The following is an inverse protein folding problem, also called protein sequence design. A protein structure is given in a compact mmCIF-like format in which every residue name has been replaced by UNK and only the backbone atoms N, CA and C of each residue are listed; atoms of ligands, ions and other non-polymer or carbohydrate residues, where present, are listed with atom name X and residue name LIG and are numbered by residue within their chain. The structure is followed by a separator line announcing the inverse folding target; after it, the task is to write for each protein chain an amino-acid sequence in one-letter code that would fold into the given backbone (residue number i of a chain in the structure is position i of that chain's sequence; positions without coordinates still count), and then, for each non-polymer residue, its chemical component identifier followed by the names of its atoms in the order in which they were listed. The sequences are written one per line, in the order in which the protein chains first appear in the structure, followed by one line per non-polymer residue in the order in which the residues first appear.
data_IF_850807147955
#
_entry.id   IF_850807147955
#
_cell.length_a   1.000
_cell.length_b   1.000
_cell.length_c   1.000
_cell.angle_alpha   90.00
_cell.angle_beta   90.00
_cell.angle_gamma   90.00
#
_symmetry.space_group_name_H-M   'P 1'
#
loop_
_entity.id
_entity.type
_entity.pdbx_description
1 polymer ?
#
# COMPACT_ATOMS: atom_id res chain seq x y z
N UNK A 1 28.83 -16.27 26.55
CA UNK A 1 27.56 -15.75 26.25
C UNK A 1 27.43 -14.95 24.80
N UNK A 2 27.34 -15.10 23.95
CA UNK A 2 27.38 -15.28 22.60
C UNK A 2 26.30 -14.14 22.08
N UNK A 3 26.08 -13.07 22.82
CA UNK A 3 24.98 -12.50 22.01
C UNK A 3 24.58 -12.64 20.32
N UNK A 4 23.48 -13.82 20.17
CA UNK A 4 22.72 -13.81 18.69
C UNK A 4 22.35 -12.14 18.44
N UNK A 5 22.94 -11.43 17.67
CA UNK A 5 22.12 -10.40 16.88
C UNK A 5 21.18 -10.92 16.11
N UNK A 6 19.94 -10.96 16.59
CA UNK A 6 18.73 -11.32 15.84
C UNK A 6 18.94 -10.43 14.48
N UNK A 7 19.09 -10.99 13.36
CA UNK A 7 19.32 -10.60 11.90
C UNK A 7 17.88 -10.15 12.11
N UNK A 8 17.21 -9.45 11.99
CA UNK A 8 15.56 -8.92 11.78
C UNK A 8 15.74 -8.89 10.37
N UNK A 9 15.56 -10.40 9.99
CA UNK A 9 14.84 -10.94 8.50
C UNK A 9 13.50 -9.91 8.41
N UNK A 10 13.88 -8.80 7.03
CA UNK A 10 12.76 -8.94 6.96
C UNK A 10 11.55 -9.62 6.00
N UNK A 11 10.31 -9.43 6.36
CA UNK A 11 9.55 -10.35 5.58
C UNK A 11 8.91 -10.11 4.59
N UNK A 12 9.61 -8.36 3.63
CA UNK A 12 9.46 -8.32 2.11
C UNK A 12 9.84 -7.20 1.91
N UNK A 13 11.00 -7.13 0.95
CA UNK A 13 11.64 -5.63 0.99
C UNK A 13 11.81 -5.23 -0.52
N UNK A 14 12.00 -4.50 -0.54
CA UNK A 14 11.80 -3.57 -2.16
C UNK A 14 12.80 -2.57 -2.15
N UNK A 15 13.69 -2.62 -2.86
CA UNK A 15 15.40 -2.13 -3.44
C UNK A 15 14.82 -1.03 -4.76
N UNK A 16 15.04 0.52 -4.95
CA UNK A 16 14.92 1.14 -5.85
C UNK A 16 14.42 0.39 -6.83
N UNK A 17 12.62 0.30 -6.80
CA UNK A 17 11.39 -0.52 -7.64
C UNK A 17 10.67 0.80 -8.23
N UNK A 18 11.23 0.64 -9.61
CA UNK A 18 11.07 1.28 -10.86
C UNK A 18 9.67 0.68 -11.40
N UNK A 19 8.56 1.17 -12.03
CA UNK A 19 7.54 0.93 -12.90
C UNK A 19 7.25 2.25 -14.25
N UNK A 20 7.68 1.52 -14.90
CA UNK A 20 7.74 3.02 -16.04
C UNK A 20 6.80 2.21 -17.27
N UNK A 21 5.94 2.79 -17.87
CA UNK A 21 5.06 2.78 -19.07
C UNK A 21 5.47 3.45 -20.54
N UNK A 22 5.54 2.83 -21.56
CA UNK A 22 5.67 3.39 -22.60
C UNK A 22 4.71 3.72 -23.39
N UNK A 23 4.18 5.02 -23.74
CA UNK A 23 2.73 5.64 -24.48
C UNK A 23 3.10 6.01 -25.53
N UNK A 24 2.36 5.65 -26.67
CA UNK A 24 2.69 5.83 -27.77
C UNK A 24 1.28 6.82 -28.02
N UNK A 25 1.26 7.92 -28.56
CA UNK A 25 0.14 9.01 -28.67
C UNK A 25 0.12 9.17 -30.79
N UNK A 26 -0.63 7.67 -31.16
CA UNK A 26 -0.09 7.31 -32.60
C UNK A 26 0.74 6.85 -33.10
N UNK A 27 0.59 6.47 -34.51
CA UNK A 27 1.98 5.93 -35.27
C UNK A 27 3.36 6.51 -35.57
N UNK A 28 3.43 8.12 -35.41
CA UNK A 28 4.46 8.70 -35.82
C UNK A 28 5.37 9.40 -34.46
N UNK A 29 4.05 9.61 -33.36
CA UNK A 29 5.07 10.16 -32.16
C UNK A 29 5.65 9.28 -31.75
N UNK A 30 6.75 9.84 -31.20
CA UNK A 30 7.82 10.07 -30.15
C UNK A 30 7.33 9.22 -29.42
N UNK A 31 7.49 7.93 -28.51
CA UNK A 31 7.64 7.74 -27.60
C UNK A 31 7.66 8.21 -26.34
N UNK A 32 6.85 8.14 -25.68
CA UNK A 32 7.03 9.29 -24.01
C UNK A 32 6.71 7.83 -22.88
N UNK A 33 7.83 7.87 -21.77
CA UNK A 33 7.72 7.35 -20.77
C UNK A 33 7.15 7.81 -19.42
N UNK A 34 6.15 7.07 -19.06
CA UNK A 34 5.32 7.29 -17.79
C UNK A 34 5.94 6.25 -16.76
N UNK A 35 6.54 7.20 -15.71
CA UNK A 35 7.33 7.32 -14.22
C UNK A 35 6.35 6.62 -13.28
N UNK A 36 5.25 5.33 -13.37
CA UNK A 36 4.47 5.45 -12.60
C UNK A 36 5.24 5.46 -10.78
N UNK A 37 6.02 4.04 -11.06
CA UNK A 37 7.14 4.17 -10.23
C UNK A 37 8.57 4.73 -10.18
N UNK A 38 9.60 5.30 -9.58
CA UNK A 38 10.76 5.92 -10.11
C UNK A 38 11.77 5.63 -8.26
N UNK A 39 11.89 4.68 -8.05
CA UNK A 39 12.79 4.02 -7.09
C UNK A 39 12.33 4.33 -5.39
N UNK A 40 11.41 3.34 -5.39
CA UNK A 40 11.12 2.79 -4.03
C UNK A 40 11.03 2.56 -3.05
N UNK A 41 12.11 2.40 -2.31
CA UNK A 41 12.86 1.70 -1.00
C UNK A 41 11.84 1.73 -0.33
N UNK A 42 11.67 0.06 0.54
CA UNK A 42 11.33 0.45 1.69
C UNK A 42 11.39 -1.90 2.31
N UNK A 43 10.96 -1.71 3.45
CA UNK A 43 10.99 -2.68 4.47
C UNK A 43 9.76 -2.91 4.75
N UNK A 44 9.53 -4.47 5.13
CA UNK A 44 7.97 -4.67 5.74
C UNK A 44 8.33 -5.53 6.75
N UNK A 45 8.23 -5.56 8.26
CA UNK A 45 8.30 -6.52 9.41
C UNK A 45 7.46 -6.98 9.38
N UNK A 46 7.44 -8.83 9.95
CA UNK A 46 6.58 -9.49 10.17
C UNK A 46 5.42 -9.25 11.25
N UNK A 47 4.34 -9.19 11.05
CA UNK A 47 3.25 -8.84 12.14
C UNK A 47 2.74 -7.04 12.01
N UNK A 48 3.33 -6.25 11.00
CA UNK A 48 3.51 -4.80 10.83
C UNK A 48 2.49 -4.59 9.79
N UNK A 49 2.33 -3.45 9.53
CA UNK A 49 1.70 -2.48 9.05
C UNK A 49 2.89 -1.38 8.14
N UNK A 50 3.00 -1.80 7.08
CA UNK A 50 3.12 -0.14 6.33
C UNK A 50 2.38 0.44 5.78
N UNK A 51 1.78 1.56 6.15
CA UNK A 51 0.65 2.44 5.26
C UNK A 51 0.95 3.05 4.39
N UNK A 52 0.69 2.97 3.01
CA UNK A 52 1.11 3.97 1.84
C UNK A 52 0.53 4.66 1.37
N UNK A 53 0.36 5.84 1.33
CA UNK A 53 -0.66 7.18 1.34
C UNK A 53 -0.08 8.21 0.52
N UNK A 54 -1.03 9.04 -0.58
CA UNK A 54 -0.63 9.96 -1.30
C UNK A 54 -1.86 10.19 -1.77
N UNK A 55 -2.24 11.04 -2.82
CA UNK A 55 -2.84 11.98 -3.54
C UNK A 55 -3.30 10.97 -4.58
N UNK A 56 -4.47 10.92 -5.49
CA UNK A 56 -5.11 9.65 -6.91
C UNK A 56 -3.92 9.87 -7.85
N UNK A 57 -3.77 8.49 -8.06
CA UNK A 57 -2.51 8.71 -9.21
C UNK A 57 -1.29 8.50 -9.26
N UNK A 58 -0.24 9.14 -7.67
CA UNK A 58 0.41 8.99 -6.83
C UNK A 58 1.29 7.70 -7.41
N UNK A 59 1.05 6.30 -7.88
CA UNK A 59 1.50 5.06 -7.95
C UNK A 59 1.01 3.86 -6.71
N UNK A 60 0.44 4.15 -5.85
CA UNK A 60 0.20 3.30 -4.77
C UNK A 60 -0.51 1.98 -4.99
N UNK A 61 -1.31 1.99 -6.23
CA UNK A 61 -1.92 0.69 -6.56
C UNK A 61 -0.82 0.12 -7.76
N UNK A 62 0.02 0.77 -7.96
CA UNK A 62 1.10 0.41 -9.09
C UNK A 62 1.75 -0.41 -8.25
N UNK A 63 1.97 0.45 -7.07
CA UNK A 63 3.07 -0.67 -5.99
C UNK A 63 2.63 -1.81 -6.30
N UNK A 64 1.19 -1.67 -5.02
CA UNK A 64 0.88 -3.07 -4.85
C UNK A 64 0.48 -4.26 -5.95
N UNK A 65 0.35 -3.74 -6.82
CA UNK A 65 0.45 -4.62 -8.28
C UNK A 65 1.70 -5.40 -8.72
N UNK A 66 2.92 -4.55 -8.65
CA UNK A 66 4.29 -4.52 -8.41
C UNK A 66 4.38 -5.64 -7.81
N UNK A 67 4.21 -5.44 -6.32
CA UNK A 67 4.74 -6.68 -4.93
C UNK A 67 4.14 -7.70 -4.95
N UNK A 68 2.87 -7.81 -5.64
CA UNK A 68 2.47 -9.44 -6.38
C UNK A 68 2.73 -9.59 -7.43
N UNK A 69 3.73 -9.24 -7.94
CA UNK A 69 4.07 -10.08 -9.59
C UNK A 69 2.88 -9.70 -10.43
N UNK A 70 1.70 -9.21 -10.56
CA UNK A 70 0.97 -9.02 -11.47
C UNK A 70 1.27 -8.16 -12.53
N UNK A 71 1.96 -7.39 -12.27
CA UNK A 71 3.09 -6.49 -13.03
C UNK A 71 4.51 -6.88 -12.74
N UNK A 72 5.34 -6.91 -13.69
CA UNK A 72 6.79 -6.74 -13.34
C UNK A 72 7.55 -5.52 -13.31
N UNK A 73 8.12 -5.63 -12.51
CA UNK A 73 8.97 -4.24 -12.14
C UNK A 73 9.60 -3.84 -13.56
N UNK A 74 9.98 -2.56 -13.86
CA UNK A 74 11.35 -1.96 -14.49
C UNK A 74 12.85 -2.61 -14.60
N UNK A 75 13.02 -2.18 -13.54
CA UNK A 75 14.16 -2.13 -12.52
C UNK A 75 13.91 -2.24 -11.38
N UNK A 76 14.75 -2.53 -10.60
CA UNK A 76 15.25 -2.67 -8.62
C UNK A 76 15.17 -4.12 -8.59
N UNK A 77 14.81 -4.14 -7.01
CA UNK A 77 14.96 -5.57 -6.74
C UNK A 77 13.30 -5.46 -5.86
N UNK A 78 13.21 -6.90 -5.68
CA UNK A 78 11.97 -7.16 -4.60
C UNK A 78 12.29 -8.66 -3.91
N UNK A 79 12.59 -8.98 -2.79
CA UNK A 79 12.85 -9.52 -1.70
C UNK A 79 11.70 -10.59 -1.15
N UNK A 80 11.40 -11.50 -0.94
CA UNK A 80 10.59 -11.78 0.23
C UNK A 80 11.42 -12.94 1.37
N UNK A 81 11.33 -12.66 2.23
CA UNK A 81 12.51 -13.41 3.10
C UNK A 81 13.87 -13.69 2.80
N UNK A 82 14.05 -13.00 2.00
CA UNK A 82 15.36 -12.72 1.48
C UNK A 82 15.33 -13.70 0.25
N UNK A 83 14.89 -14.39 -0.68
CA UNK A 83 14.45 -14.85 -1.32
C UNK A 83 14.03 -13.87 -2.59
N UNK A 84 14.55 -13.68 -3.60
CA UNK A 84 14.78 -12.50 -4.64
C UNK A 84 13.19 -13.14 -5.69
N UNK A 85 12.23 -12.22 -5.73
CA UNK A 85 11.16 -12.78 -6.32
C UNK A 85 11.14 -12.45 -7.52
N UNK A 86 11.96 -11.91 -8.45
CA UNK A 86 12.42 -11.03 -9.77
C UNK A 86 12.82 -12.31 -10.89
N UNK A 87 14.10 -13.11 -10.12
CA UNK A 87 14.05 -14.16 -10.60
C UNK A 87 13.17 -15.50 -11.16
N UNK A 88 13.08 -15.85 -12.57
CA UNK A 88 12.12 -16.72 -12.97
C UNK A 88 12.17 -18.24 -12.87
N UNK A 89 11.21 -18.55 -11.16
CA UNK A 89 11.60 -19.87 -10.76
C UNK A 89 10.65 -19.84 -10.55
N UNK A 90 9.77 -20.90 -11.34
CA UNK A 90 8.49 -22.20 -10.96
C UNK A 90 8.07 -21.68 -9.59
N UNK A 91 9.21 -22.51 -8.41
CA UNK A 91 8.81 -22.54 -6.99
C UNK A 91 8.26 -21.53 -6.15
N UNK A 92 9.71 -20.71 -6.92
CA UNK A 92 9.33 -18.87 -6.01
C UNK A 92 7.78 -18.25 -6.64
N UNK A 93 7.93 -18.23 -7.59
CA UNK A 93 6.25 -17.65 -8.27
C UNK A 93 5.17 -18.70 -7.55
N UNK A 94 5.23 -20.26 -7.21
CA UNK A 94 3.85 -20.89 -6.43
C UNK A 94 4.02 -20.26 -4.96
N UNK A 95 5.32 -20.28 -4.55
CA UNK A 95 5.08 -19.97 -3.36
C UNK A 95 5.00 -18.17 -3.23
N UNK A 96 5.51 -17.01 -3.68
CA UNK A 96 5.15 -16.09 -3.93
C UNK A 96 3.24 -15.86 -3.88
N UNK A 97 2.62 -16.49 -5.41
CA UNK A 97 1.16 -16.91 -5.41
C UNK A 97 0.60 -17.36 -4.22
N UNK A 98 1.33 -18.02 -3.19
CA UNK A 98 0.47 -18.55 -1.99
C UNK A 98 0.86 -17.31 -0.94
N UNK A 99 1.97 -16.48 -0.94
CA UNK A 99 2.19 -16.07 0.56
C UNK A 99 2.35 -14.49 0.31
N UNK A 100 2.10 -13.59 -0.35
CA UNK A 100 1.47 -12.30 -0.97
C UNK A 100 0.40 -12.55 -1.76
N UNK A 101 -0.77 -12.19 -1.00
CA UNK A 101 -2.03 -11.71 -1.51
C UNK A 101 -2.33 -10.24 -1.60
N UNK A 102 -3.82 -9.67 -2.87
CA UNK A 102 -3.66 -8.59 -2.69
C UNK A 102 -5.24 -8.33 -2.45
N UNK A 103 -5.81 -7.80 -1.95
CA UNK A 103 -7.55 -7.29 -1.80
C UNK A 103 -7.56 -6.40 -2.15
N UNK A 104 -8.07 -6.34 -3.88
CA UNK A 104 -8.73 -4.84 -4.29
C UNK A 104 -9.41 -3.87 -4.20
N UNK A 105 -9.50 -2.54 -4.44
CA UNK A 105 -10.34 -1.26 -3.90
C UNK A 105 -11.79 -1.63 -4.25
N UNK A 106 -11.61 -2.40 -5.45
CA UNK A 106 -13.14 -2.81 -6.13
C UNK A 106 -13.83 -4.06 -5.60
N UNK A 107 -14.20 -4.62 -4.67
CA UNK A 107 -14.78 -5.94 -4.08
C UNK A 107 -15.59 -6.38 -5.29
N UNK A 108 -16.65 -5.64 -5.52
CA UNK A 108 -17.52 -6.28 -6.39
C UNK A 108 -17.17 -6.53 -7.80
N UNK A 109 -15.86 -5.55 -8.20
CA UNK A 109 -14.80 -6.25 -9.36
C UNK A 109 -14.52 -7.41 -9.97
N UNK A 110 -13.70 -7.42 -8.19
CA UNK A 110 -13.45 -8.15 -8.33
C UNK A 110 -13.20 -10.10 -7.78
N UNK A 111 -15.22 -9.93 -7.15
CA UNK A 111 -15.73 -11.39 -6.70
C UNK A 111 -16.42 -11.13 -8.46
N UNK A 112 -16.66 -12.84 -9.35
CA UNK A 112 -17.34 -13.32 -9.98
C UNK A 112 -18.49 -13.02 -9.49
N UNK A 113 -19.85 -12.75 -10.49
CA UNK A 113 -21.24 -12.27 -9.61
C UNK A 113 -22.01 -13.69 -9.96
N UNK A 114 -21.23 -14.76 -10.78
CA UNK A 114 -22.03 -15.70 -11.50
C UNK A 114 -21.22 -16.51 -10.42
N UNK A 115 -20.91 -16.81 -9.17
CA UNK A 115 -20.06 -18.21 -8.58
C UNK A 115 -20.88 -17.28 -7.21
N UNK A 116 -21.02 -18.61 -6.61
CA UNK A 116 -21.60 -18.53 -5.29
C UNK A 116 -20.20 -18.11 -4.43
N UNK A 117 -20.45 -17.37 -2.91
CA UNK A 117 -19.61 -17.15 -2.38
C UNK A 117 -18.72 -18.17 -1.51
N UNK A 118 -19.33 -19.55 -1.58
CA UNK A 118 -18.38 -20.97 -1.29
C UNK A 118 -17.17 -20.92 -2.48
N UNK A 119 -17.62 -21.19 -3.85
CA UNK A 119 -17.00 -21.76 -5.11
C UNK A 119 -15.81 -20.40 -5.06
N UNK A 120 -16.20 -18.82 -5.04
CA UNK A 120 -15.34 -17.55 -4.64
C UNK A 120 -13.83 -17.76 -3.60
N UNK A 121 -14.29 -18.29 -2.42
CA UNK A 121 -13.62 -18.93 -1.19
C UNK A 121 -12.42 -19.90 -1.90
N UNK A 122 -13.46 -21.13 -2.73
CA UNK A 122 -12.82 -22.18 -2.38
C UNK A 122 -12.28 -22.12 -3.72
N UNK A 123 -11.90 -21.26 -4.52
CA UNK A 123 -10.95 -20.79 -5.94
C UNK A 123 -9.83 -20.78 -5.74
N UNK A 124 -9.42 -19.90 -4.86
CA UNK A 124 -7.72 -19.89 -4.82
C UNK A 124 -7.10 -21.26 -4.34
N UNK A 125 -8.00 -22.15 -3.02
CA UNK A 125 -7.58 -23.94 -2.75
C UNK A 125 -7.49 -24.43 -3.91
N UNK A 126 -8.40 -24.70 -5.10
CA UNK A 126 -8.24 -25.44 -6.35
C UNK A 126 -7.50 -25.46 -7.01
N UNK A 127 -6.60 -23.76 -6.90
CA UNK A 127 -5.92 -23.71 -8.02
C UNK A 127 -4.10 -23.81 -7.30
N UNK A 128 -4.20 -23.75 -5.73
CA UNK A 128 -2.86 -23.79 -5.23
C UNK A 128 -2.13 -24.96 -4.70
N UNK A 129 -3.35 -25.68 -4.09
CA UNK A 129 -3.38 -27.11 -3.24
C UNK A 129 -3.92 -28.32 -4.16
N UNK A 130 -3.64 -29.70 -3.39
CA UNK A 130 -4.35 -30.19 -3.62
C UNK A 130 -5.22 -31.01 -2.51
N UNK A 131 -6.07 -30.02 -1.86
CA UNK A 131 -7.07 -30.73 -0.97
C UNK A 131 -8.50 -31.00 -1.58
N UNK A 132 -9.32 -32.11 -1.31
CA UNK A 132 -10.03 -32.36 -1.17
C UNK A 132 -11.31 -31.61 -1.28
N UNK A 133 -12.56 -31.84 -2.37
CA UNK A 133 -13.44 -30.91 -2.13
C UNK A 133 -14.11 -30.77 -0.50
N UNK A 134 -14.43 -31.59 -0.04
CA UNK A 134 -14.77 -31.76 1.46
C UNK A 134 -13.72 -30.60 2.28
N UNK A 135 -12.72 -30.67 1.98
CA UNK A 135 -11.41 -29.74 2.89
C UNK A 135 -11.35 -28.59 2.97
N UNK A 136 -11.53 -28.30 1.65
CA UNK A 136 -11.82 -26.88 0.70
C UNK A 136 -13.20 -26.02 0.78
N UNK A 137 -14.08 -26.68 1.38
CA UNK A 137 -15.38 -26.48 2.07
C UNK A 137 -15.20 -25.92 3.67
N UNK A 138 -14.54 -27.14 4.32
CA UNK A 138 -14.15 -26.72 5.53
C UNK A 138 -13.63 -25.21 5.86
N UNK A 139 -12.63 -24.90 5.16
CA UNK A 139 -12.03 -23.51 5.57
C UNK A 139 -12.31 -22.81 5.04
N UNK A 140 -13.59 -22.68 3.96
CA UNK A 140 -14.06 -21.70 3.55
C UNK A 140 -15.25 -21.36 4.13
N UNK A 141 -15.79 -22.11 4.95
CA UNK A 141 -16.38 -22.25 5.96
C UNK A 141 -15.92 -21.62 7.71
N UNK A 142 -14.69 -21.95 8.04
CA UNK A 142 -13.77 -21.45 8.50
C UNK A 142 -13.35 -20.27 8.57
N UNK A 143 -13.08 -19.69 7.36
CA UNK A 143 -13.15 -18.48 6.79
C UNK A 143 -14.38 -17.75 7.45
N UNK A 144 -15.09 -17.83 6.19
CA UNK A 144 -16.72 -17.09 6.66
C UNK A 144 -16.60 -16.87 7.94
N UNK A 145 -17.09 -18.18 8.86
CA UNK A 145 -16.68 -16.96 10.33
C UNK A 145 -15.89 -16.59 10.83
N UNK A 146 -14.50 -16.26 10.61
CA UNK A 146 -13.55 -15.53 11.25
C UNK A 146 -13.58 -14.26 10.37
N UNK A 147 -14.18 -14.20 9.15
CA UNK A 147 -14.65 -12.90 8.60
C UNK A 147 -15.76 -12.13 9.17
N UNK A 148 -16.72 -12.90 10.26
CA UNK A 148 -18.09 -12.42 10.61
C UNK A 148 -19.24 -12.90 9.53
N UNK A 149 -18.71 -13.62 8.73
CA UNK A 149 -20.26 -13.72 7.87
C UNK A 149 -20.94 -15.30 8.38
N UNK A 150 -22.04 -15.22 8.07
CA UNK A 150 -23.13 -16.47 8.74
C UNK A 150 -22.18 -17.82 7.64
N UNK A 151 -22.08 -18.69 8.04
CA UNK A 151 -21.61 -20.13 6.93
C UNK A 151 -22.60 -20.15 6.43
N UNK A 152 -24.16 -19.97 7.01
CA UNK A 152 -25.75 -20.65 5.89
C UNK A 152 -24.94 -19.63 4.86
N UNK A 153 -24.52 -18.69 4.44
CA UNK A 153 -24.62 -17.95 3.56
C UNK A 153 -23.57 -18.20 2.30
N UNK A 154 -23.20 -19.34 2.90
CA UNK A 154 -22.10 -20.00 1.49
C UNK A 154 -22.41 -20.18 0.42
N UNK A 155 -23.83 -20.58 0.13
CA UNK A 155 -24.27 -20.84 -1.23
C UNK A 155 -25.21 -19.60 -1.87
N UNK A 156 -24.92 -18.74 -1.43
CA UNK A 156 -25.68 -17.00 -2.10
C UNK A 156 -24.32 -16.99 -2.41
N UNK A 157 -24.96 -15.71 -3.42
CA UNK A 157 -23.91 -14.83 -4.99
C UNK A 157 -23.94 -13.83 -4.09
N UNK A 158 -22.64 -12.99 -4.64
CA UNK A 158 -22.24 -11.97 -3.92
C UNK A 158 -22.95 -10.70 -4.23
N UNK A 159 -24.12 -10.39 -4.76
CA UNK A 159 -25.44 -9.26 -5.00
C UNK A 159 -26.07 -9.31 -3.78
N UNK A 160 -25.90 -10.62 -3.15
CA UNK A 160 -26.69 -11.11 -2.45
C UNK A 160 -26.16 -10.32 -0.68
N UNK A 161 -25.12 -9.78 -0.78
CA UNK A 161 -24.45 -9.41 0.42
C UNK A 161 -24.40 -7.78 0.16
N UNK A 162 -24.46 -7.21 1.73
CA UNK A 162 -23.84 -5.50 1.77
C UNK A 162 -22.40 -5.52 1.25
N UNK A 163 -22.34 -4.02 1.13
CA UNK A 163 -20.84 -3.27 0.77
C UNK A 163 -20.14 -4.05 1.26
N UNK A 164 -20.11 -3.81 2.88
CA UNK A 164 -19.35 -4.09 3.79
C UNK A 164 -19.04 -6.09 3.53
N UNK A 165 -20.04 -6.69 3.81
CA UNK A 165 -19.87 -8.21 3.06
C UNK A 165 -19.47 -8.09 2.40
N UNK A 166 -19.73 -8.20 1.35
CA UNK A 166 -18.76 -8.00 -0.59
C UNK A 166 -17.50 -7.86 0.44
N UNK A 167 -16.94 -6.50 1.05
CA UNK A 167 -15.91 -6.36 1.17
C UNK A 167 -14.81 -7.41 1.76
N UNK A 168 -15.74 -8.21 3.33
CA UNK A 168 -15.50 -9.37 4.40
C UNK A 168 -14.90 -10.47 3.34
N UNK A 169 -15.67 -10.79 2.51
CA UNK A 169 -15.62 -11.95 1.19
C UNK A 169 -14.41 -11.81 0.04
N UNK A 170 -14.32 -10.48 0.10
CA UNK A 170 -12.52 -10.05 -0.58
C UNK A 170 -11.51 -10.30 0.23
N UNK A 171 -11.69 -9.62 1.12
CA UNK A 171 -10.63 -9.89 2.59
C UNK A 171 -10.44 -11.35 2.73
N UNK A 172 -11.70 -12.74 3.18
CA UNK A 172 -11.39 -13.85 3.37
C UNK A 172 -10.77 -14.79 1.57
N UNK A 173 -11.39 -14.32 0.68
CA UNK A 173 -10.82 -14.66 -0.27
C UNK A 173 -9.22 -14.90 -0.62
N UNK A 174 -8.23 -13.75 -0.50
CA UNK A 174 -7.27 -12.86 -0.24
C UNK A 174 -6.56 -13.64 0.99
N UNK A 175 -7.08 -14.27 2.25
CA UNK A 175 -6.30 -14.91 3.17
C UNK A 175 -6.74 -16.21 3.20
N UNK A 176 -7.32 -17.03 1.91
CA UNK A 176 -7.74 -18.62 1.97
C UNK A 176 -6.40 -19.32 2.12
N UNK A 177 -5.44 -18.59 1.46
CA UNK A 177 -3.92 -19.55 1.35
C UNK A 177 -3.08 -19.16 2.22
N UNK A 178 -3.42 -18.78 3.45
CA UNK A 178 -2.62 -18.31 4.72
C UNK A 178 -1.18 -17.58 4.37
N UNK A 179 -1.38 -16.38 3.79
CA UNK A 179 -0.46 -15.59 3.23
C UNK A 179 0.42 -15.14 4.52
N UNK A 180 1.39 -14.41 4.30
CA UNK A 180 2.34 -13.65 5.49
C UNK A 180 2.36 -12.87 5.11
N UNK A 181 1.89 -11.77 3.74
CA UNK A 181 1.67 -10.55 3.37
C UNK A 181 0.65 -10.43 2.61
N UNK A 182 -0.52 -9.16 3.08
CA UNK A 182 -1.43 -8.58 2.34
C UNK A 182 -1.53 -7.15 2.03
N UNK A 183 -1.48 -7.31 0.71
CA UNK A 183 -1.62 -5.62 -0.19
C UNK A 183 -2.74 -5.45 0.02
N UNK A 184 -3.52 -4.06 0.62
CA UNK A 184 -4.74 -4.33 1.01
C UNK A 184 -4.86 -2.88 0.24
N UNK A 185 -5.64 -2.58 -1.40
CA UNK A 185 -5.82 -1.33 -2.25
C UNK A 185 -6.58 -0.94 -1.92
N UNK A 186 -6.93 -0.19 -1.16
CA UNK A 186 -7.52 0.95 -0.62
C UNK A 186 -9.02 -0.07 -0.34
N UNK A 187 -8.94 -0.69 0.51
CA UNK A 187 -9.73 -2.11 1.42
C UNK A 187 -11.16 -1.16 1.85
N UNK A 188 -11.54 0.48 2.18
CA UNK A 188 -13.06 0.75 2.81
C UNK A 188 -13.10 1.78 1.91
N UNK A 189 -12.65 1.86 1.02
CA UNK A 189 -12.75 3.79 0.56
C UNK A 189 -14.76 3.60 -0.39
N UNK A 190 -14.98 2.50 -0.53
CA UNK A 190 -16.20 2.40 -0.92
C UNK A 190 -17.27 2.23 0.05
N UNK A 191 -17.06 2.07 1.42
CA UNK A 191 -17.82 1.72 2.45
C UNK A 191 -18.11 3.13 3.01
N UNK A 192 -19.49 3.28 4.08
CA UNK A 192 -19.24 4.20 4.95
C UNK A 192 -18.71 4.16 5.89
N UNK A 193 -18.62 5.36 6.54
CA UNK A 193 -18.05 5.03 7.82
C UNK A 193 -18.29 4.29 8.83
N UNK A 194 -19.16 4.18 9.19
CA UNK A 194 -19.58 2.95 10.41
C UNK A 194 -19.07 1.60 10.07
N UNK A 195 -19.09 1.03 8.80
CA UNK A 195 -18.63 -0.34 8.33
C UNK A 195 -16.96 -0.42 8.23
N UNK A 196 -16.42 0.86 7.57
CA UNK A 196 -15.26 0.95 7.52
C UNK A 196 -14.43 1.13 8.45
N UNK A 197 -14.80 1.67 9.94
CA UNK A 197 -14.00 0.78 11.18
C UNK A 197 -14.43 -0.47 11.19
N UNK A 198 -15.31 -1.30 11.20
CA UNK A 198 -15.83 -2.59 11.57
C UNK A 198 -14.75 -3.42 11.12
N UNK A 199 -14.57 -2.87 9.34
CA UNK A 199 -13.32 -3.36 8.60
C UNK A 199 -12.28 -3.69 8.67
N UNK A 200 -11.86 -2.43 9.14
CA UNK A 200 -10.68 -2.06 9.69
C UNK A 200 -10.20 -3.07 10.98
N UNK A 201 -10.89 -2.97 12.17
CA UNK A 201 -11.32 -3.55 13.11
C UNK A 201 -10.79 -5.63 13.05
N UNK A 202 -12.19 -6.00 12.09
CA UNK A 202 -11.46 -7.40 11.86
C UNK A 202 -10.59 -7.43 10.70
N UNK A 203 -9.91 -6.28 10.17
CA UNK A 203 -8.10 -6.39 9.61
C UNK A 203 -7.04 -6.75 10.43
N UNK A 204 -7.11 -5.71 11.71
CA UNK A 204 -6.49 -5.73 13.03
C UNK A 204 -6.93 -7.23 13.84
N UNK A 205 -8.04 -7.61 13.87
CA UNK A 205 -8.19 -8.86 14.66
C UNK A 205 -7.56 -10.18 13.73
N UNK A 206 -7.61 -10.14 12.66
CA UNK A 206 -7.13 -11.15 11.76
C UNK A 206 -5.55 -10.81 11.21
N UNK A 207 -4.84 -9.80 11.81
CA UNK A 207 -3.62 -9.39 11.53
C UNK A 207 -2.74 -10.36 12.67
N UNK A 208 -3.77 -10.30 13.95
CA UNK A 208 -2.69 -10.96 15.38
C UNK A 208 -3.34 -12.15 15.58
N UNK A 209 -4.24 -12.75 15.26
CA UNK A 209 -4.44 -14.12 15.04
C UNK A 209 -3.82 -14.94 13.86
N UNK A 210 -3.52 -14.29 12.91
CA UNK A 210 -3.07 -15.27 11.49
C UNK A 210 -1.46 -14.92 11.71
N UNK A 211 -0.97 -13.62 12.30
CA UNK A 211 0.09 -13.32 12.12
C UNK A 211 0.67 -12.49 10.49
N UNK A 212 0.00 -12.38 10.04
CA UNK A 212 -0.32 -11.51 9.12
C UNK A 212 0.62 -10.43 9.18
N UNK A 213 1.29 -9.45 7.80
CA UNK A 213 1.46 -8.24 7.35
C UNK A 213 0.78 -7.63 6.46
N UNK A 214 0.58 -6.07 6.70
CA UNK A 214 0.13 -5.47 5.31
C UNK A 214 1.04 -4.25 4.85
N UNK A 215 0.61 -4.64 3.76
CA UNK A 215 1.27 -3.11 2.89
C UNK A 215 -0.43 -2.75 2.85
N UNK A 216 -1.10 -1.56 3.56
CA UNK A 216 -2.13 -0.89 3.21
C UNK A 216 -1.80 0.56 2.53
N UNK A 217 -2.39 0.53 1.68
CA UNK A 217 -2.58 1.46 0.78
C UNK A 217 -3.94 2.36 1.24
N UNK A 218 -4.22 3.24 0.61
CA UNK A 218 -5.14 4.50 1.12
C UNK A 218 -4.79 6.03 0.62
N UNK A 219 -5.68 6.52 0.24
CA UNK A 219 -5.89 8.37 0.05
C UNK A 219 -6.46 8.96 1.58
N UNK A 220 -6.94 8.38 2.39
CA UNK A 220 -7.48 8.43 3.84
C UNK A 220 -6.82 8.12 5.17
N UNK A 221 -5.84 9.39 5.64
CA UNK A 221 -5.36 9.10 6.74
C UNK A 221 -5.71 9.00 7.82
N UNK A 222 -7.05 9.16 8.05
CA UNK A 222 -7.86 8.77 9.50
C UNK A 222 -8.23 7.48 9.73
N UNK A 223 -7.90 6.60 7.99
CA UNK A 223 -7.92 4.98 8.70
C UNK A 223 -6.40 4.94 8.39
N UNK A 224 -5.64 5.48 8.13
CA UNK A 224 -4.13 4.92 8.36
C UNK A 224 -3.78 5.08 9.84
N UNK A 225 -3.94 6.49 10.44
CA UNK A 225 -3.86 6.37 11.66
C UNK A 225 -3.99 5.24 12.48
N UNK A 226 -4.94 4.32 12.45
CA UNK A 226 -5.80 3.43 12.89
C UNK A 226 -5.18 2.12 12.82
N UNK A 227 -4.41 1.92 12.06
CA UNK A 227 -3.84 0.58 10.97
C UNK A 227 -2.46 0.25 11.21
N UNK A 228 -1.78 1.60 11.20
CA UNK A 228 -0.20 1.36 10.37
C UNK A 228 0.19 1.89 11.68
N UNK A 229 1.51 0.78 11.60
CA UNK A 229 3.07 1.11 12.56
C UNK A 229 3.88 2.06 11.43
N UNK A 230 4.35 1.61 10.40
CA UNK A 230 4.78 3.06 9.58
C UNK A 230 3.72 3.32 8.26
N UNK A 231 4.12 4.98 8.00
CA UNK A 231 3.55 5.17 6.82
C UNK A 231 4.92 5.92 6.07
N UNK A 232 4.42 5.30 4.72
CA UNK A 232 5.14 5.88 3.41
C UNK A 232 4.65 6.71 2.65
N UNK A 233 4.70 8.05 2.29
CA UNK A 233 3.91 8.78 1.47
C UNK A 233 4.71 9.15 0.09
N UNK A 234 3.55 8.61 -0.60
CA UNK A 234 4.03 8.97 -2.09
C UNK A 234 3.58 10.03 -2.74
N UNK A 235 4.50 10.67 -3.97
CA UNK A 235 4.05 11.62 -4.17
C UNK A 235 4.45 11.21 -5.99
N UNK A 236 3.64 11.31 -7.13
CA UNK A 236 4.29 10.63 -8.66
C UNK A 236 5.56 9.94 -8.21
N UNK A 237 5.34 8.59 -7.82
CA UNK A 237 5.52 7.65 -7.95
C UNK A 237 7.00 6.98 -7.37
N UNK A 238 7.09 8.43 -6.26
CA UNK A 238 8.45 8.51 -5.38
C UNK A 238 7.92 8.45 -3.88
N UNK A 239 8.72 7.57 -3.03
CA UNK A 239 8.72 8.03 -1.84
C UNK A 239 8.96 9.61 -1.38
N UNK A 240 8.13 10.10 -0.58
CA UNK A 240 8.14 11.54 -0.54
C UNK A 240 8.85 11.77 1.11
N UNK A 241 8.32 11.01 1.80
CA UNK A 241 8.74 10.81 3.63
C UNK A 241 8.15 9.48 3.82
N UNK A 242 8.70 8.75 4.98
CA UNK A 242 8.79 7.64 5.69
C UNK A 242 9.42 7.61 6.95
N UNK A 243 8.40 7.16 7.64
CA UNK A 243 8.70 7.18 9.30
C UNK A 243 7.77 6.63 10.13
N UNK A 244 7.73 6.36 11.60
CA UNK A 244 6.75 5.30 12.15
C UNK A 244 5.22 6.41 12.25
N UNK A 245 4.30 5.85 12.46
CA UNK A 245 3.26 6.48 12.77
C UNK A 245 3.05 8.26 13.54
N UNK A 246 3.55 7.46 14.30
CA UNK A 246 3.75 8.71 15.60
C UNK A 246 4.55 10.22 14.82
N UNK A 247 5.88 9.57 14.10
CA UNK A 247 6.82 10.57 13.46
C UNK A 247 5.73 11.37 12.25
N UNK A 248 4.75 10.80 11.47
CA UNK A 248 4.29 11.23 10.42
C UNK A 248 3.07 12.30 10.92
N UNK A 249 2.26 11.58 11.65
CA UNK A 249 1.21 12.44 12.22
C UNK A 249 1.53 13.51 12.97
N UNK A 250 2.36 13.61 14.55
CA UNK A 250 2.75 14.45 15.15
C UNK A 250 3.83 15.80 14.72
N UNK A 251 4.76 15.16 13.35
CA UNK A 251 5.78 15.97 13.14
C UNK A 251 6.01 15.60 11.91
N UNK A 252 5.49 15.62 11.24
CA UNK A 252 5.50 15.59 9.07
C UNK A 252 6.39 16.75 9.23
N UNK A 253 7.63 16.15 8.21
CA UNK A 253 8.65 17.13 7.55
C UNK A 253 8.43 17.61 6.12
N UNK A 254 8.02 16.74 5.50
CA UNK A 254 7.57 16.83 4.27
C UNK A 254 6.69 17.95 3.72
N UNK A 255 6.81 19.28 3.05
CA UNK A 255 5.63 19.88 2.74
C UNK A 255 4.60 19.62 2.02
N UNK A 256 4.93 18.58 1.22
CA UNK A 256 3.32 17.53 1.01
C UNK A 256 2.62 16.99 1.97
N UNK A 257 3.40 16.34 2.89
CA UNK A 257 2.81 15.44 4.13
C UNK A 257 2.33 16.33 5.05
N UNK A 258 2.19 17.58 5.31
CA UNK A 258 1.97 18.46 5.83
C UNK A 258 0.84 19.70 5.48
N UNK A 259 0.84 19.22 4.16
CA UNK A 259 -0.42 19.46 3.38
C UNK A 259 -1.61 18.48 3.60
N UNK A 260 -1.11 17.39 2.87
CA UNK A 260 -2.07 15.96 3.15
C UNK A 260 -2.94 16.52 4.92
N UNK A 261 -1.89 16.42 5.59
CA UNK A 261 -2.30 16.03 7.22
C UNK A 261 -3.06 17.26 7.74
N UNK A 262 -2.75 18.42 7.05
CA UNK A 262 -3.76 19.87 7.72
C UNK A 262 -5.41 19.36 6.67
N UNK A 263 -4.97 18.98 5.85
CA UNK A 263 -6.84 18.24 4.92
C UNK A 263 -7.32 17.48 5.72
N UNK A 264 -7.22 16.38 6.47
CA UNK A 264 -7.37 15.58 7.61
C UNK A 264 -8.26 15.73 8.41
N UNK A 265 -9.69 15.72 8.73
CA UNK A 265 -10.24 16.17 9.88
C UNK A 265 -9.63 15.44 11.38
N UNK A 266 -10.05 16.03 12.03
CA UNK A 266 -9.70 15.84 13.73
C UNK A 266 -11.15 15.66 14.24
N UNK A 267 -10.76 14.67 15.35
CA UNK A 267 -12.18 14.67 16.34
C UNK A 267 -12.06 15.58 17.20
N UNK A 268 -11.37 16.30 17.37
CA UNK A 268 -11.05 17.19 18.69
C UNK A 268 -10.98 18.74 17.88
N UNK A 269 -11.79 19.35 17.95
CA UNK A 269 -12.02 20.99 17.06
C UNK A 269 -10.92 21.72 17.95
N UNK A 270 -10.25 21.67 18.80
CA UNK A 270 -9.13 22.32 19.30
C UNK A 270 -7.66 21.50 18.72
N UNK A 271 -7.65 20.61 18.17
CA UNK A 271 -6.37 20.25 17.43
C UNK A 271 -6.50 20.36 15.82
N UNK A 272 -7.46 21.39 15.29
CA UNK A 272 -7.78 21.98 14.08
C UNK A 272 -6.45 22.78 13.70
N UNK A 273 -5.85 22.43 12.71
CA UNK A 273 -4.18 23.25 12.17
C UNK A 273 -4.92 23.95 11.28
N UNK A 274 -4.25 25.02 11.06
CA UNK A 274 -4.61 25.85 9.42
C UNK A 274 -4.39 24.68 8.06
N UNK A 275 -5.83 24.60 7.62
CA UNK A 275 -5.83 24.04 6.20
C UNK A 275 -4.40 25.18 5.33
N UNK A 276 -3.40 23.98 4.83
CA UNK A 276 -2.58 24.38 3.74
C UNK A 276 -2.84 24.05 2.86
N UNK A 277 -4.07 25.20 1.81
CA UNK A 277 -4.64 24.71 0.41
C UNK A 277 -3.30 24.65 -0.54
N UNK A 278 -2.71 23.54 -0.58
CA UNK A 278 -2.50 23.11 -2.31
C UNK A 278 -2.94 23.85 -3.81
N UNK A 279 -2.12 24.54 -4.08
CA UNK A 279 -2.83 25.80 -5.57
C UNK A 279 -2.09 24.58 -6.65
N UNK A 280 -2.49 24.79 -8.07
CA UNK A 280 -2.75 23.80 -9.12
C UNK A 280 -3.09 22.74 -8.63
N UNK A 281 -2.84 22.24 -10.33
CA UNK A 281 -3.48 21.01 -10.91
C UNK A 281 -2.20 19.97 -10.72
N UNK A 282 -2.44 18.75 -9.74
CA UNK A 282 -1.66 17.62 -10.14
C UNK A 282 -0.60 17.94 -11.43
N UNK A 283 0.75 17.61 -11.55
CA UNK A 283 1.39 17.47 -13.04
C UNK A 283 1.06 15.92 -13.12
N UNK A 284 1.09 16.18 -14.91
CA UNK A 284 0.88 15.05 -15.43
C UNK A 284 2.43 13.91 -14.93
N UNK A 285 2.43 12.84 -14.97
CA UNK A 285 3.51 11.72 -14.80
C UNK A 285 4.15 11.63 -16.02
N UNK A 286 3.72 11.64 -17.44
CA UNK A 286 4.00 11.97 -18.72
C UNK A 286 5.00 13.18 -18.54
N UNK A 287 4.72 14.31 -18.28
CA UNK A 287 5.50 15.51 -17.90
C UNK A 287 5.57 16.37 -16.48
N UNK A 288 6.82 15.58 -15.74
CA UNK A 288 6.74 15.80 -14.33
C UNK A 288 7.55 16.97 -14.24
N UNK A 289 7.66 17.87 -13.07
CA UNK A 289 8.55 19.14 -13.10
C UNK A 289 9.64 18.71 -12.95
N UNK A 290 10.98 19.78 -13.32
CA UNK A 290 11.65 19.15 -13.59
C UNK A 290 12.45 19.48 -11.73
N UNK A 291 13.69 18.70 -11.41
CA UNK A 291 14.25 18.35 -9.83
C UNK A 291 13.11 17.59 -9.23
N UNK A 292 12.91 18.74 -7.99
CA UNK A 292 11.79 18.04 -6.78
C UNK A 292 10.36 17.71 -7.37
N UNK A 293 10.26 16.44 -7.39
CA UNK A 293 8.62 16.21 -8.05
C UNK A 293 7.71 17.37 -7.24
N UNK A 294 7.18 17.42 -6.57
CA UNK A 294 6.51 18.56 -5.61
C UNK A 294 6.87 19.95 -5.63
N UNK A 295 7.66 20.62 -6.51
CA UNK A 295 8.13 21.48 -6.49
C UNK A 295 7.32 22.73 -7.16
N UNK A 296 6.16 22.13 -7.51
CA UNK A 296 5.19 23.09 -8.81
C UNK A 296 4.44 23.59 -7.98
N UNK A 297 4.38 22.94 -6.91
CA UNK A 297 2.91 22.71 -5.52
C UNK A 297 3.63 23.45 -3.98
N UNK A 298 4.89 23.36 -3.95
CA UNK A 298 5.76 23.59 -2.78
C UNK A 298 5.80 24.74 -2.43
N UNK A 299 4.90 25.16 -0.99
CA UNK A 299 5.33 26.70 -0.60
C UNK A 299 6.42 26.87 -0.12
N UNK A 300 7.32 25.85 0.17
CA UNK A 300 9.09 25.79 0.29
C UNK A 300 9.75 26.03 -0.52
N UNK A 301 9.43 26.23 -1.85
CA UNK A 301 9.91 25.91 -3.51
C UNK A 301 11.28 27.08 -3.13
N UNK A 302 12.48 26.68 -3.18
CA UNK A 302 13.70 27.25 -3.74
C UNK A 302 14.59 27.18 -5.14
N UNK A 303 15.85 27.22 -5.13
CA UNK A 303 16.09 27.51 -6.36
C UNK A 303 16.87 25.76 -6.79
N UNK A 304 17.60 25.08 -5.74
CA UNK A 304 17.60 23.68 -6.03
C UNK A 304 16.70 22.51 -6.10
N UNK A 305 15.80 22.93 -5.78
CA UNK A 305 13.69 22.11 -6.05
C UNK A 305 13.72 21.72 -7.33
N UNK A 306 14.07 23.17 -8.09
CA UNK A 306 13.56 23.11 -9.76
C UNK A 306 14.91 22.39 -10.95
N UNK A 307 16.00 21.97 -10.13
CA UNK A 307 17.06 21.80 -10.90
C UNK A 307 17.74 20.08 -10.38
N UNK A 308 17.45 19.95 -9.14
CA UNK A 308 18.02 18.71 -8.76
C UNK A 308 16.71 17.93 -8.09
N UNK A 309 16.69 16.51 -7.68
CA UNK A 309 15.58 16.02 -7.00
C UNK A 309 16.54 15.73 -5.82
N UNK A 310 15.47 15.91 -5.02
CA UNK A 310 16.17 15.02 -3.52
C UNK A 310 16.13 13.70 -3.23
N UNK A 311 17.25 13.05 -2.55
CA UNK A 311 17.52 12.10 -2.01
C UNK A 311 16.69 11.56 -0.93
N UNK A 312 16.06 10.11 -0.97
CA UNK A 312 15.47 10.01 0.53
C UNK A 312 16.44 9.84 1.34
N UNK A 313 16.67 10.01 2.50
CA UNK A 313 17.55 10.24 3.44
C UNK A 313 17.14 10.18 5.20
N UNK A 314 17.75 9.85 6.15
CA UNK A 314 17.64 9.97 7.60
C UNK A 314 18.76 11.36 7.85
N UNK A 315 17.35 11.57 9.09
CA UNK A 315 18.00 12.95 9.50
C UNK A 315 17.94 12.51 10.85
N UNK A 316 18.41 12.04 11.71
CA UNK A 316 19.07 11.24 13.16
C UNK A 316 17.96 10.48 13.83
N UNK A 317 16.59 10.64 13.45
CA UNK A 317 15.54 10.05 13.84
C UNK A 317 14.71 8.93 13.58
N UNK A 318 15.56 7.92 12.49
CA UNK A 318 14.87 7.21 12.01
C UNK A 318 13.65 7.50 10.78
N UNK A 319 13.52 8.93 11.12
CA UNK A 319 12.62 9.05 9.72
C UNK A 319 13.39 9.71 8.31
N UNK A 320 13.09 9.30 7.05
CA UNK A 320 13.30 8.86 5.96
C UNK A 320 12.09 10.39 5.35
N UNK A 321 13.56 11.34 4.61
CA UNK A 321 12.67 12.72 3.86
C UNK A 321 13.55 13.11 2.72
N UNK A 322 12.40 12.97 1.49
CA UNK A 322 13.08 13.84 0.14
C UNK A 322 12.71 15.14 0.34
N UNK A 323 13.86 16.00 0.63
CA UNK A 323 13.61 17.47 0.67
C UNK A 323 14.89 18.43 1.21
N UNK A 324 14.93 19.16 0.26
CA UNK A 324 16.01 20.35 0.23
C UNK A 324 15.59 21.45 1.08
N UNK A 325 14.26 21.10 1.64
CA UNK A 325 14.01 22.54 2.54
C UNK A 325 14.18 22.04 3.65
N UNK A 326 14.46 20.62 4.53
CA UNK A 326 14.24 20.15 5.68
C UNK A 326 15.75 20.05 5.89
N UNK A 327 16.81 19.97 4.35
CA UNK A 327 17.99 20.21 4.42
C UNK A 327 18.31 21.18 5.08
N UNK A 328 17.98 23.03 4.81
CA UNK A 328 18.15 24.03 5.19
C UNK A 328 17.89 24.06 6.86
N UNK A 329 16.73 23.35 7.29
CA UNK A 329 16.81 23.29 8.45
C UNK A 329 17.22 22.94 9.44
N UNK A 330 18.18 21.66 8.95
CA UNK A 330 19.03 20.92 10.09
C UNK A 330 20.23 21.82 9.90
N UNK A 331 20.76 22.23 8.34
CA UNK A 331 22.05 22.53 8.31
C UNK A 331 22.32 24.24 9.12
N UNK A 332 21.31 24.78 9.40
CA UNK A 332 21.01 25.80 10.69
C UNK A 332 21.49 27.47 9.39
N UNK A 333 21.46 27.22 8.16
CA UNK A 333 20.96 28.09 7.32
C UNK A 333 19.94 28.30 7.11
N UNK A 334 19.00 29.48 8.52
CA UNK A 334 18.32 30.12 8.35
C UNK A 334 18.37 31.29 7.76
N UNK A 335 17.66 31.89 6.78
CA UNK A 335 17.96 32.85 6.19
C UNK A 335 17.50 33.81 6.59
#
# INVERSE_FOLDING_TARGET
MSTQQATTQHLLQAIDLKKHYVVKKGMFAPERLVKALDGVTFTLERGKTLAVVGESGCGKSTLGRLLTMIEVPTDGELYYQGQDLLIPDASAEKLRRQKIQIVFQNPYGSLNPRKKVGQILEEPLVINTSLSKTERREKALEMMSKVGLKTEHYDRYPHMFSGGQRQRIAIARGLMLNPDVVIADEPVSALDVSVRAQVLNLMMDLQQELGLSYVFISHDLSVVEHIADEVMVMYLGRCVEKGSKEQIFSNPQHPYTQALLSATPRLNPDDRVERIKLTGELPSPLSPPPGCAFNARCRRRFGPCTQLQPKLKDYGNGQLVACFAVDQDINGEVR
#
